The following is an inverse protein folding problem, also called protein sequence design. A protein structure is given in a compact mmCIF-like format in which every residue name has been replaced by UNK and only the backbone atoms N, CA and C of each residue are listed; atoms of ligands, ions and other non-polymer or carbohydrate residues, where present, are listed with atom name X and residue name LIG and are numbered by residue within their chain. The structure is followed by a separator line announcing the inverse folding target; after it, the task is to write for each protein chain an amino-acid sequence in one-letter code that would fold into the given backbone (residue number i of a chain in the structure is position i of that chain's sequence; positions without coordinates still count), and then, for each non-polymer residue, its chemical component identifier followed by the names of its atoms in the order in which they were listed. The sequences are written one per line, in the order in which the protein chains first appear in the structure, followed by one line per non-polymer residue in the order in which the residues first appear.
data_IF_633731735404
#
_entry.id   IF_633731735404
#
_cell.length_a   1.000
_cell.length_b   1.000
_cell.length_c   1.000
_cell.angle_alpha   90.00
_cell.angle_beta   90.00
_cell.angle_gamma   90.00
#
_symmetry.space_group_name_H-M   'P 1'
#
loop_
_entity.id
_entity.type
_entity.pdbx_description
1 polymer ?
#
# COMPACT_ATOMS: atom_id res chain seq x y z
N UNK A 1 26.68 53.48 -11.62
CA UNK A 1 26.98 52.44 -12.18
C UNK A 1 26.91 52.33 -13.79
N UNK A 2 27.46 51.86 -14.75
CA UNK A 2 27.45 51.66 -15.95
C UNK A 2 25.94 50.64 -16.04
N UNK A 3 25.07 51.07 -16.75
CA UNK A 3 23.87 50.14 -17.47
C UNK A 3 24.42 49.50 -18.26
N UNK A 4 23.69 48.11 -18.85
CA UNK A 4 23.83 47.65 -19.90
C UNK A 4 24.06 48.44 -21.11
N UNK A 5 23.07 49.14 -21.11
CA UNK A 5 22.81 50.35 -22.40
C UNK A 5 23.63 51.11 -22.41
N UNK A 6 24.36 51.40 -21.68
CA UNK A 6 25.73 52.59 -21.31
C UNK A 6 27.03 51.70 -22.06
N UNK A 7 27.32 49.94 -21.65
CA UNK A 7 28.00 49.16 -22.28
C UNK A 7 28.03 48.90 -23.90
N UNK A 8 26.87 48.86 -23.95
CA UNK A 8 26.61 48.62 -25.52
C UNK A 8 26.72 50.00 -26.52
N UNK A 9 26.63 51.05 -25.54
CA UNK A 9 26.78 52.18 -26.44
C UNK A 9 28.28 52.76 -26.30
N UNK A 10 29.30 52.14 -25.63
CA UNK A 10 31.22 52.13 -25.75
C UNK A 10 31.21 51.02 -26.27
N UNK A 11 30.87 49.92 -26.79
CA UNK A 11 31.23 48.77 -27.70
C UNK A 11 31.01 49.65 -28.99
N UNK A 12 29.50 50.00 -29.19
CA UNK A 12 29.59 50.95 -30.47
C UNK A 12 30.30 51.82 -31.06
N UNK A 13 30.95 53.11 -30.38
CA UNK A 13 31.72 53.97 -30.51
C UNK A 13 33.33 53.52 -30.39
N UNK A 14 33.75 52.25 -29.95
CA UNK A 14 35.18 51.82 -30.15
C UNK A 14 35.10 51.33 -31.11
N UNK A 15 33.78 50.28 -31.75
CA UNK A 15 34.23 49.77 -32.56
C UNK A 15 34.03 50.99 -34.20
N UNK A 16 33.61 52.02 -34.27
CA UNK A 16 33.49 53.19 -35.18
C UNK A 16 34.97 53.55 -35.02
N UNK A 17 35.37 54.21 -34.09
CA UNK A 17 37.00 54.45 -33.90
C UNK A 17 37.54 53.70 -34.39
N UNK A 18 37.52 52.40 -34.00
CA UNK A 18 38.35 51.53 -34.54
C UNK A 18 38.76 51.56 -36.20
N UNK A 19 37.95 51.70 -36.98
CA UNK A 19 37.76 51.86 -38.13
C UNK A 19 38.91 52.89 -39.15
N UNK A 20 39.05 54.00 -38.23
CA UNK A 20 39.80 54.96 -38.70
C UNK A 20 41.42 54.97 -37.49
N UNK A 21 41.06 54.00 -36.74
CA UNK A 21 42.58 54.09 -35.37
C UNK A 21 42.65 52.63 -34.76
N UNK A 22 44.00 52.33 -35.50
CA UNK A 22 44.25 50.56 -35.31
C UNK A 22 44.53 50.61 -33.81
N UNK A 23 44.78 51.90 -33.24
CA UNK A 23 45.23 51.95 -31.75
C UNK A 23 44.14 51.70 -30.79
N UNK A 24 43.31 52.15 -30.81
CA UNK A 24 41.74 51.77 -30.13
C UNK A 24 41.75 50.09 -29.39
N UNK A 25 41.54 50.12 -28.35
CA UNK A 25 41.67 49.19 -27.07
C UNK A 25 40.26 48.51 -27.15
N UNK A 26 40.19 47.02 -27.31
CA UNK A 26 38.86 46.31 -26.71
C UNK A 26 38.35 46.73 -25.70
N UNK A 27 37.20 46.47 -25.98
CA UNK A 27 36.07 46.50 -24.84
C UNK A 27 36.57 45.63 -23.29
N UNK A 28 36.65 44.72 -23.90
CA UNK A 28 37.03 43.56 -22.94
C UNK A 28 38.75 43.86 -21.93
N UNK A 29 39.51 44.73 -22.97
CA UNK A 29 40.67 44.96 -22.12
C UNK A 29 40.09 46.25 -21.02
N UNK A 30 39.35 47.09 -21.62
CA UNK A 30 38.68 48.38 -20.03
C UNK A 30 37.80 47.78 -19.47
N UNK A 31 37.28 46.74 -19.77
CA UNK A 31 36.62 46.09 -18.47
C UNK A 31 37.22 45.11 -17.70
N UNK A 32 38.40 44.77 -18.28
CA UNK A 32 39.58 43.67 -17.34
C UNK A 32 39.72 44.32 -16.09
N UNK A 33 38.99 43.90 -14.76
CA UNK A 33 38.99 44.35 -13.52
C UNK A 33 37.97 45.44 -12.44
N UNK A 34 37.04 45.30 -13.89
CA UNK A 34 35.61 45.71 -13.38
C UNK A 34 34.73 44.66 -12.71
N UNK A 35 33.90 45.12 -11.46
CA UNK A 35 33.23 44.01 -11.03
C UNK A 35 31.95 44.26 -10.81
N UNK A 36 31.18 43.29 -12.22
CA UNK A 36 29.59 42.80 -12.12
C UNK A 36 29.13 42.50 -10.97
N UNK A 37 28.38 43.51 -10.56
CA UNK A 37 26.84 44.10 -9.69
C UNK A 37 25.83 42.84 -10.63
N UNK A 38 25.45 41.09 -10.28
CA UNK A 38 24.57 40.67 -10.43
C UNK A 38 23.13 41.52 -9.56
N UNK A 39 21.59 41.34 -10.06
CA UNK A 39 20.87 41.78 -9.42
C UNK A 39 20.67 40.18 -8.58
N UNK A 40 19.98 40.58 -7.09
CA UNK A 40 19.76 39.34 -6.54
C UNK A 40 18.34 39.01 -6.75
N UNK A 41 17.98 37.52 -7.02
CA UNK A 41 16.57 37.13 -6.98
C UNK A 41 15.91 37.50 -5.88
N UNK A 42 14.69 38.12 -5.71
CA UNK A 42 13.65 38.09 -4.59
C UNK A 42 13.83 36.56 -4.39
N UNK A 43 14.03 36.38 -3.14
CA UNK A 43 13.32 34.99 -2.70
C UNK A 43 12.03 35.56 -2.04
N UNK A 44 11.40 33.99 -2.86
CA UNK A 44 9.90 33.95 -2.25
C UNK A 44 9.55 32.74 -1.13
N UNK A 45 8.93 33.63 -0.42
CA UNK A 45 8.47 32.95 0.93
C UNK A 45 7.77 31.86 0.73
N UNK A 46 8.21 30.22 1.30
CA UNK A 46 7.25 29.33 1.11
C UNK A 46 5.76 29.84 1.98
N UNK A 47 4.58 29.22 0.91
CA UNK A 47 3.54 29.34 1.04
C UNK A 47 3.17 27.85 2.61
N UNK A 48 2.83 28.79 3.41
CA UNK A 48 2.99 27.70 4.83
C UNK A 48 1.95 26.32 4.72
N UNK A 49 1.05 26.23 4.05
CA UNK A 49 -0.11 25.68 3.79
C UNK A 49 0.81 24.52 2.89
N UNK A 50 1.28 24.86 1.64
CA UNK A 50 1.87 23.99 0.91
C UNK A 50 3.11 22.97 1.59
N UNK A 51 4.06 23.88 2.56
CA UNK A 51 5.24 23.59 3.51
C UNK A 51 4.01 22.39 4.23
N UNK A 52 3.54 22.58 4.77
CA UNK A 52 2.45 21.57 6.10
C UNK A 52 1.91 20.47 4.96
N UNK A 53 1.17 20.69 3.81
CA UNK A 53 1.17 19.10 2.76
C UNK A 53 2.20 18.48 2.62
N UNK A 54 3.73 19.28 2.08
CA UNK A 54 4.75 18.72 1.74
C UNK A 54 5.37 17.72 2.72
N UNK A 55 5.04 18.29 4.15
CA UNK A 55 5.74 17.06 5.66
C UNK A 55 4.99 16.26 5.99
N UNK A 56 3.24 16.59 6.18
CA UNK A 56 2.77 15.57 5.95
C UNK A 56 2.90 13.90 4.71
N UNK A 57 2.92 14.79 3.47
CA UNK A 57 3.29 13.74 2.38
C UNK A 57 4.95 13.19 3.10
N UNK A 58 5.51 13.84 2.95
CA UNK A 58 7.09 13.01 3.81
C UNK A 58 6.84 12.04 4.61
N UNK A 59 6.46 12.31 5.52
CA UNK A 59 6.13 11.42 6.66
C UNK A 59 5.33 10.37 6.55
N UNK A 60 4.08 10.12 5.31
CA UNK A 60 3.19 9.31 5.17
C UNK A 60 4.83 8.49 4.07
N UNK A 61 5.26 8.95 3.18
CA UNK A 61 6.14 8.24 2.41
C UNK A 61 7.18 7.57 3.60
N UNK A 62 8.04 8.36 4.42
CA UNK A 62 8.85 7.87 5.30
C UNK A 62 8.40 6.39 6.31
N UNK A 63 7.16 6.39 6.65
CA UNK A 63 6.29 5.26 7.51
C UNK A 63 6.35 4.25 6.53
N UNK A 64 5.83 4.40 5.48
CA UNK A 64 5.29 3.47 4.24
C UNK A 64 6.84 2.69 3.78
N UNK A 65 8.04 3.33 4.14
CA UNK A 65 9.25 2.65 3.52
C UNK A 65 10.10 2.37 4.65
N UNK A 66 9.52 2.90 5.79
CA UNK A 66 9.95 2.00 6.92
C UNK A 66 9.20 1.03 6.98
N UNK A 67 7.64 1.02 7.31
CA UNK A 67 7.30 -0.41 6.79
C UNK A 67 7.54 -1.57 5.96
N UNK A 68 8.26 -1.18 4.70
CA UNK A 68 8.73 -2.02 3.64
C UNK A 68 9.85 -2.21 4.12
N UNK A 69 11.20 -1.64 5.14
CA UNK A 69 12.17 -2.27 5.28
C UNK A 69 12.29 -3.02 6.56
N UNK A 70 11.34 -3.07 7.32
CA UNK A 70 11.10 -3.39 8.74
C UNK A 70 10.36 -4.97 8.43
N UNK A 71 9.34 -4.68 7.20
CA UNK A 71 8.81 -6.13 7.17
C UNK A 71 9.33 -7.64 7.60
N UNK A 72 10.50 -7.12 7.51
CA UNK A 72 11.08 -8.85 7.48
C UNK A 72 11.57 -9.04 8.84
N UNK A 73 11.68 -7.84 9.93
CA UNK A 73 12.85 -7.80 11.17
C UNK A 73 11.69 -8.50 12.14
N UNK A 74 10.27 -7.73 11.66
CA UNK A 74 8.92 -7.78 12.86
C UNK A 74 8.18 -9.39 12.85
N UNK A 75 9.05 -10.91 12.91
CA UNK A 75 8.22 -11.84 12.86
C UNK A 75 6.97 -11.72 14.03
N UNK A 76 7.37 -11.24 15.31
CA UNK A 76 6.54 -11.40 16.39
C UNK A 76 4.82 -10.93 15.98
N UNK A 77 4.98 -9.42 15.06
CA UNK A 77 3.66 -8.84 14.42
C UNK A 77 3.41 -10.00 13.03
N UNK A 78 4.28 -11.10 12.53
CA UNK A 78 4.14 -11.90 11.42
C UNK A 78 2.75 -12.72 11.80
N UNK A 79 1.64 -12.96 12.64
CA UNK A 79 0.97 -13.76 12.93
C UNK A 79 -0.10 -13.08 13.68
N UNK A 80 -1.18 -12.60 13.01
CA UNK A 80 -2.44 -12.25 12.64
C UNK A 80 -3.13 -12.76 10.81
N UNK A 81 -3.13 -13.67 10.69
CA UNK A 81 -2.84 -14.00 9.21
C UNK A 81 -4.64 -13.17 9.02
N UNK A 82 -5.43 -12.93 9.80
CA UNK A 82 -6.78 -12.81 9.84
C UNK A 82 -7.09 -11.07 9.09
N UNK A 83 -6.51 -10.08 9.66
CA UNK A 83 -5.87 -8.98 8.89
C UNK A 83 -5.08 -8.63 7.56
N UNK A 84 -4.78 -9.74 7.08
CA UNK A 84 -4.72 -9.20 5.50
C UNK A 84 -5.40 -9.39 4.60
N UNK A 85 -5.82 -7.91 4.18
CA UNK A 85 -7.10 -7.97 3.36
C UNK A 85 -6.77 -8.87 2.06
N UNK A 86 -5.69 -9.47 1.86
CA UNK A 86 -5.49 -10.33 0.71
C UNK A 86 -6.32 -11.82 1.03
N UNK A 87 -5.64 -11.97 2.33
CA UNK A 87 -6.52 -13.48 2.64
C UNK A 87 -8.25 -13.05 3.28
N UNK A 88 -8.57 -12.13 3.42
CA UNK A 88 -10.37 -12.10 3.74
C UNK A 88 -10.62 -11.79 2.01
N UNK A 89 -10.19 -11.24 1.27
CA UNK A 89 -10.67 -11.32 -0.40
C UNK A 89 -10.39 -13.22 -1.01
N UNK A 90 -9.54 -13.35 -0.45
CA UNK A 90 -9.06 -15.03 -0.82
C UNK A 90 -10.55 -15.75 -0.21
N UNK A 91 -10.45 -15.52 0.84
CA UNK A 91 -12.13 -16.15 1.40
C UNK A 91 -13.62 -15.57 0.89
N UNK A 92 -13.42 -14.24 0.58
CA UNK A 92 -14.66 -14.19 -0.14
C UNK A 92 -14.87 -14.52 -2.04
N UNK A 93 -13.98 -14.68 -2.38
CA UNK A 93 -13.83 -15.28 -3.61
C UNK A 93 -13.75 -17.26 -3.35
N UNK A 94 -13.58 -17.57 -2.65
CA UNK A 94 -14.55 -18.90 -2.35
C UNK A 94 -15.42 -19.32 -2.20
N UNK A 95 -16.35 -18.03 -1.07
CA UNK A 95 -17.45 -18.10 -1.03
C UNK A 95 -18.59 -18.32 -2.17
N UNK A 96 -17.83 -16.73 -3.40
CA UNK A 96 -18.24 -16.67 -4.14
C UNK A 96 -18.62 -17.70 -5.38
N UNK A 97 -17.59 -18.59 -5.43
CA UNK A 97 -17.39 -19.83 -6.19
C UNK A 97 -18.38 -20.98 -5.16
N UNK A 98 -18.26 -21.07 -4.57
CA UNK A 98 -19.37 -21.93 -3.61
C UNK A 98 -21.02 -21.66 -4.26
N UNK A 99 -21.34 -20.12 -3.81
CA UNK A 99 -22.30 -19.68 -4.27
C UNK A 99 -22.65 -19.45 -5.53
N UNK A 100 -21.93 -19.55 -6.51
CA UNK A 100 -22.34 -19.85 -8.05
C UNK A 100 -22.35 -21.69 -8.41
N UNK A 101 -21.60 -22.10 -7.69
CA UNK A 101 -21.69 -23.55 -8.18
C UNK A 101 -23.42 -24.00 -7.72
N UNK A 102 -23.47 -23.59 -6.88
CA UNK A 102 -24.68 -23.85 -5.94
C UNK A 102 -26.18 -23.57 -6.97
N UNK A 103 -25.88 -22.48 -7.65
CA UNK A 103 -26.97 -21.94 -8.81
C UNK A 103 -26.86 -22.83 -9.96
N UNK A 104 -25.39 -23.21 -10.17
CA UNK A 104 -25.51 -23.78 -11.52
C UNK A 104 -25.90 -24.63 -10.97
N UNK A 105 -25.89 -25.96 -10.34
CA UNK A 105 -25.96 -27.37 -9.57
C UNK A 105 -27.64 -27.17 -9.57
N UNK A 106 -28.24 -26.25 -9.43
CA UNK A 106 -29.58 -26.10 -9.41
C UNK A 106 -30.27 -25.95 -10.15
N UNK A 107 -29.89 -24.88 -11.48
CA UNK A 107 -30.32 -24.67 -12.86
C UNK A 107 -30.19 -25.84 -13.32
N UNK A 108 -28.90 -26.20 -13.38
CA UNK A 108 -28.99 -27.80 -14.32
C UNK A 108 -29.97 -28.83 -14.16
N UNK A 109 -30.04 -29.34 -12.68
CA UNK A 109 -31.04 -30.16 -12.06
C UNK A 109 -32.23 -29.28 -12.50
N UNK A 110 -32.85 -28.57 -12.04
CA UNK A 110 -34.30 -28.08 -13.05
C UNK A 110 -34.44 -28.22 -14.40
N UNK A 111 -33.09 -27.89 -15.19
CA UNK A 111 -33.10 -27.71 -16.84
C UNK A 111 -33.05 -29.44 -16.95
N UNK A 112 -32.40 -30.41 -16.26
CA UNK A 112 -32.39 -31.95 -16.65
C UNK A 112 -33.85 -32.11 -16.24
N UNK A 113 -34.63 -31.84 -14.93
CA UNK A 113 -36.14 -32.40 -14.73
C UNK A 113 -37.45 -31.80 -15.87
N UNK A 114 -36.95 -30.19 -16.27
CA UNK A 114 -37.55 -29.81 -17.30
C UNK A 114 -37.60 -30.35 -19.02
N UNK A 115 -36.26 -30.43 -19.52
CA UNK A 115 -36.00 -30.38 -20.35
C UNK A 115 -35.48 -32.03 -21.40
N UNK A 116 -34.73 -32.76 -19.88
CA UNK A 116 -33.95 -33.12 -20.07
C UNK A 116 -34.78 -35.09 -19.90
N UNK A 117 -36.00 -35.09 -19.33
CA UNK A 117 -37.33 -36.03 -19.37
C UNK A 117 -38.16 -35.98 -20.35
N UNK A 118 -38.36 -34.86 -21.15
CA UNK A 118 -38.74 -34.32 -22.41
C UNK A 118 -38.34 -35.39 -23.36
N UNK A 119 -36.94 -34.97 -23.46
CA UNK A 119 -35.81 -35.66 -24.41
C UNK A 119 -35.96 -37.11 -24.18
N UNK A 120 -36.19 -37.96 -22.94
CA UNK A 120 -35.73 -39.26 -22.46
C UNK A 120 -37.25 -39.98 -22.82
N UNK A 121 -38.37 -39.16 -22.64
CA UNK A 121 -39.45 -40.04 -22.28
C UNK A 121 -40.64 -39.68 -22.87
N UNK A 122 -40.99 -38.66 -24.03
CA UNK A 122 -41.51 -37.80 -24.88
C UNK A 122 -42.68 -37.16 -24.50
N UNK A 123 -43.53 -36.85 -25.04
CA UNK A 123 -44.94 -35.93 -24.97
C UNK A 123 -45.14 -35.96 -23.66
N UNK A 124 -44.99 -35.57 -22.24
CA UNK A 124 -45.45 -35.54 -21.23
C UNK A 124 -45.86 -33.40 -21.22
N UNK A 125 -47.40 -33.43 -20.53
CA UNK A 125 -47.54 -32.34 -20.03
C UNK A 125 -46.61 -31.56 -19.56
N UNK A 126 -46.91 -30.18 -20.01
CA UNK A 126 -45.99 -29.15 -19.40
C UNK A 126 -45.53 -28.78 -18.05
N UNK A 127 -46.90 -29.09 -17.07
CA UNK A 127 -47.33 -28.96 -15.78
C UNK A 127 -47.07 -30.00 -14.97
N UNK A 128 -46.60 -31.23 -15.56
CA UNK A 128 -45.50 -32.42 -15.26
C UNK A 128 -44.61 -32.12 -15.13
N UNK A 129 -43.95 -31.50 -16.18
CA UNK A 129 -42.61 -31.93 -16.59
C UNK A 129 -42.22 -30.44 -15.51
N UNK A 130 -42.78 -29.60 -15.48
CA UNK A 130 -42.73 -28.23 -14.51
C UNK A 130 -42.42 -28.71 -12.97
N UNK A 131 -43.58 -29.04 -12.56
CA UNK A 131 -43.75 -29.61 -11.51
C UNK A 131 -42.12 -30.89 -10.92
N UNK A 132 -41.89 -31.60 -11.73
CA UNK A 132 -40.70 -32.75 -11.91
C UNK A 132 -39.25 -31.98 -11.99
N UNK A 133 -39.34 -31.11 -12.72
CA UNK A 133 -37.75 -30.47 -12.53
C UNK A 133 -38.19 -29.21 -11.32
N UNK A 134 -39.13 -29.14 -10.61
CA UNK A 134 -39.07 -28.40 -8.96
C UNK A 134 -38.21 -29.14 -7.95
N UNK A 135 -39.12 -30.10 -8.21
CA UNK A 135 -38.89 -31.41 -7.11
C UNK A 135 -37.51 -31.65 -7.18
N UNK A 136 -37.11 -31.83 -8.78
CA UNK A 136 -35.67 -32.54 -8.48
C UNK A 136 -34.96 -30.96 -7.94
N UNK A 137 -34.74 -30.12 -8.63
CA UNK A 137 -33.67 -28.75 -8.16
C UNK A 137 -33.83 -28.86 -6.81
N UNK A 138 -35.18 -28.84 -6.05
CA UNK A 138 -35.45 -28.77 -4.55
C UNK A 138 -34.46 -29.64 -3.72
N UNK A 139 -34.64 -31.22 -4.24
CA UNK A 139 -33.87 -32.12 -3.64
C UNK A 139 -32.56 -32.21 -4.08
N UNK A 140 -32.18 -31.29 -5.19
CA UNK A 140 -30.49 -30.83 -5.24
C UNK A 140 -30.02 -29.49 -4.36
N UNK A 141 -31.08 -28.91 -4.19
CA UNK A 141 -31.16 -27.47 -3.26
C UNK A 141 -30.57 -27.83 -1.97
N UNK A 142 -31.61 -28.94 -1.36
CA UNK A 142 -31.41 -29.08 -0.15
C UNK A 142 -30.32 -30.17 0.30
N UNK A 143 -29.47 -30.92 -0.59
CA UNK A 143 -27.93 -31.92 -0.23
C UNK A 143 -26.93 -30.11 -0.56
N UNK A 144 -27.02 -29.86 -1.66
CA UNK A 144 -26.19 -28.63 -1.89
C UNK A 144 -26.02 -27.31 -0.26
N UNK A 145 -27.28 -26.96 0.09
CA UNK A 145 -26.80 -26.60 1.33
C UNK A 145 -26.46 -27.23 2.31
N UNK A 146 -26.95 -28.63 2.72
CA UNK A 146 -26.76 -29.60 3.67
C UNK A 146 -25.14 -29.82 3.89
N UNK A 147 -24.60 -29.69 2.73
CA UNK A 147 -23.00 -29.83 2.46
C UNK A 147 -22.61 -28.77 2.48
N UNK A 148 -22.76 -27.60 2.34
CA UNK A 148 -22.31 -26.15 2.16
C UNK A 148 -22.13 -26.09 3.82
N UNK A 149 -23.76 -26.07 4.20
CA UNK A 149 -23.46 -25.59 6.01
C UNK A 149 -22.47 -26.55 6.76
N UNK A 150 -22.57 -28.05 6.53
CA UNK A 150 -21.89 -29.09 6.95
C UNK A 150 -19.79 -28.62 6.86
N UNK A 151 -19.79 -28.15 5.53
CA UNK A 151 -18.04 -27.72 5.37
C UNK A 151 -18.29 -26.49 6.50
N UNK A 152 -18.83 -25.20 6.27
CA UNK A 152 -18.58 -24.66 6.62
C UNK A 152 -18.35 -24.92 8.72
N UNK A 153 -19.22 -25.71 8.93
CA UNK A 153 -18.99 -25.83 10.29
C UNK A 153 -17.36 -26.92 10.80
N UNK A 154 -17.14 -27.83 10.00
CA UNK A 154 -15.88 -28.76 9.73
C UNK A 154 -15.02 -27.02 9.43
N UNK A 155 -14.72 -26.24 9.10
CA UNK A 155 -14.21 -24.99 9.12
C UNK A 155 -14.06 -24.44 10.51
N UNK A 156 -14.78 -24.12 11.19
CA UNK A 156 -14.67 -23.41 12.36
C UNK A 156 -13.97 -25.01 13.29
N UNK A 157 -14.29 -25.59 13.15
CA UNK A 157 -13.75 -26.73 14.28
C UNK A 157 -12.15 -27.32 14.30
N UNK A 158 -11.71 -26.62 13.53
CA UNK A 158 -10.15 -26.73 13.39
C UNK A 158 -9.43 -26.23 14.37
N UNK A 159 -8.68 -27.21 15.22
CA UNK A 159 -8.10 -26.45 16.63
C UNK A 159 -7.15 -25.80 15.79
N UNK A 160 -6.42 -24.53 16.60
CA UNK A 160 -5.53 -23.89 16.27
C UNK A 160 -4.41 -24.94 16.16
N UNK A 161 -3.45 -24.14 14.78
CA UNK A 161 -1.75 -25.34 14.69
C UNK A 161 -1.20 -25.52 16.17
N UNK A 162 -0.55 -26.62 16.95
CA UNK A 162 0.05 -26.42 17.81
C UNK A 162 1.43 -25.67 17.38
N UNK A 163 1.10 -24.63 18.64
CA UNK A 163 2.08 -23.94 18.59
C UNK A 163 3.30 -24.50 18.79
N UNK A 164 4.67 -24.56 17.66
CA UNK A 164 5.63 -24.89 17.66
C UNK A 164 6.31 -24.89 19.20
N UNK A 165 6.09 -25.87 20.23
CA UNK A 165 6.67 -26.04 21.32
C UNK A 165 8.51 -25.32 20.86
N UNK A 166 8.74 -24.52 21.46
CA UNK A 166 10.34 -24.34 21.25
C UNK A 166 10.73 -25.05 21.97
N UNK A 167 11.41 -26.59 22.15
CA UNK A 167 12.32 -27.12 22.76
C UNK A 167 13.87 -26.43 23.04
N UNK A 168 13.74 -25.27 24.27
CA UNK A 168 15.02 -25.00 24.37
C UNK A 168 15.27 -25.66 25.78
N UNK A 169 16.88 -26.44 25.50
CA UNK A 169 17.53 -26.98 26.32
C UNK A 169 17.99 -25.95 27.82
N UNK A 170 18.25 -26.99 28.88
CA UNK A 170 18.32 -26.11 29.68
C UNK A 170 20.19 -25.81 29.59
N UNK A 171 20.39 -24.79 30.02
CA UNK A 171 21.97 -24.44 30.44
C UNK A 171 22.00 -23.64 32.02
N UNK A 172 21.81 -24.53 32.75
CA UNK A 172 22.28 -24.17 33.82
C UNK A 172 23.68 -23.47 34.35
N UNK A 173 23.94 -22.77 35.58
CA UNK A 173 25.30 -21.83 35.82
C UNK A 173 25.25 -20.66 35.72
N UNK A 174 25.05 -19.59 36.48
CA UNK A 174 25.59 -19.33 37.76
C UNK A 174 25.23 -18.14 38.49
N UNK A 175 24.40 -18.40 39.94
CA UNK A 175 24.59 -17.66 41.40
C UNK A 175 24.83 -16.12 41.04
N UNK A 176 24.24 -15.50 41.98
CA UNK A 176 24.63 -14.76 43.24
C UNK A 176 24.70 -13.25 43.27
N UNK A 177 23.80 -12.47 43.38
CA UNK A 177 23.50 -11.05 44.64
C UNK A 177 24.52 -10.50 45.59
N UNK A 178 25.14 -9.91 45.25
CA UNK A 178 25.35 -8.76 46.84
C UNK A 178 24.20 -7.75 46.77
N UNK A 179 23.75 -7.50 48.37
CA UNK A 179 23.40 -5.80 48.39
C UNK A 179 24.48 -4.98 48.91
N UNK A 180 24.28 -3.96 48.78
CA UNK A 180 24.57 -2.91 49.87
C UNK A 180 23.79 -1.86 49.81
N UNK A 181 23.43 -1.75 51.12
CA UNK A 181 22.70 -0.32 51.58
C UNK A 181 23.89 0.53 51.85
N UNK A 182 23.25 2.01 51.43
CA UNK A 182 23.49 2.88 51.82
C UNK A 182 22.37 4.22 52.51
N UNK A 183 22.44 4.68 53.24
CA UNK A 183 21.61 5.70 54.25
C UNK A 183 22.12 6.94 53.56
N UNK A 184 21.32 8.18 53.48
CA UNK A 184 21.37 9.27 54.34
C UNK A 184 20.46 10.14 52.97
N UNK A 185 19.47 10.96 53.33
CA UNK A 185 19.73 11.60 54.57
C UNK A 185 19.40 13.01 54.29
N UNK A 186 17.87 13.87 54.28
CA UNK A 186 17.38 14.92 54.39
C UNK A 186 15.82 15.45 53.46
N UNK A 187 14.74 16.23 55.12
CA UNK A 187 13.98 16.11 54.39
C UNK A 187 13.38 17.43 54.41
N UNK A 188 12.57 17.54 53.23
CA UNK A 188 11.38 18.09 53.17
C UNK A 188 11.15 19.89 53.99
N UNK A 189 10.24 20.46 52.91
CA UNK A 189 9.57 21.86 53.20
C UNK A 189 9.96 22.72 54.01
N UNK A 190 10.15 24.20 53.19
CA UNK A 190 9.25 25.35 53.19
C UNK A 190 9.22 26.09 52.56
#
# INVERSE_FOLDING_TARGET
MLSLDDVKWLYGTLHEMRQTDATVPYLHTLLAGCSLKLPENPIQERNPELEARCQRLRKEQEDREYHRMTKNVDSVRKHMPEDTLSYQMKQINRHLIAVAQFLFSVAAGFAFGFIGIELLIGQLDFGFRLLLGIIIALVIALAEIYFLAKKLNEEYELPPPPALVSKGKPSAVLKTVPSKKFATGKEHHE
#
